data_IF_808328206744
#
_entry.id   IF_808328206744
#
_cell.length_a   1.000
_cell.length_b   1.000
_cell.length_c   1.000
_cell.angle_alpha   90.00
_cell.angle_beta   90.00
_cell.angle_gamma   90.00
#
_symmetry.space_group_name_H-M   'P 1'
#
loop_
_entity.id
_entity.type
_entity.pdbx_description
1 polymer ?
#
# COMPACT_ATOMS: atom_id res chain seq x y z
N UNK A 1 7.70 25.84 -19.40
CA UNK A 1 6.76 24.99 -19.16
C UNK A 1 6.87 23.67 -18.86
N UNK A 2 6.49 23.18 -17.34
CA UNK A 2 6.51 21.61 -17.31
C UNK A 2 5.51 20.95 -17.34
N UNK A 3 5.56 20.30 -18.06
CA UNK A 3 3.50 19.02 -17.74
C UNK A 3 3.82 17.97 -17.57
N UNK A 4 3.15 17.82 -16.05
CA UNK A 4 3.00 16.34 -15.78
C UNK A 4 2.48 15.30 -16.42
N UNK A 5 2.77 14.16 -16.40
CA UNK A 5 2.07 12.97 -17.09
C UNK A 5 0.97 12.61 -15.95
N UNK A 6 0.00 12.90 -16.39
CA UNK A 6 -1.57 12.56 -15.67
C UNK A 6 -1.86 11.47 -15.14
N UNK A 7 -1.91 10.26 -16.13
CA UNK A 7 -1.71 9.04 -15.94
C UNK A 7 -0.62 8.18 -15.04
N UNK A 8 0.61 8.73 -15.19
CA UNK A 8 1.58 8.24 -14.07
C UNK A 8 1.49 9.14 -12.79
N UNK A 9 0.89 10.42 -12.64
CA UNK A 9 0.75 10.97 -11.66
C UNK A 9 -0.12 10.28 -10.66
N UNK A 10 -1.49 9.72 -11.41
CA UNK A 10 -2.49 9.24 -10.83
C UNK A 10 -2.36 7.52 -10.46
N UNK A 11 -1.51 6.88 -10.95
CA UNK A 11 -0.92 5.53 -10.74
C UNK A 11 -0.39 5.49 -8.98
N UNK A 12 0.67 6.84 -9.55
CA UNK A 12 1.21 7.07 -8.01
C UNK A 12 0.68 7.33 -7.07
N UNK A 13 -0.42 7.88 -7.24
CA UNK A 13 -1.27 8.77 -6.14
C UNK A 13 -2.33 7.64 -5.54
N UNK A 14 -2.57 6.43 -6.24
CA UNK A 14 -3.11 5.31 -5.85
C UNK A 14 -2.17 4.49 -5.26
N UNK A 15 -1.50 4.39 -5.83
CA UNK A 15 0.27 3.09 -4.64
C UNK A 15 0.58 4.00 -3.69
N UNK A 16 0.51 5.39 -3.69
CA UNK A 16 0.70 6.17 -2.23
C UNK A 16 -0.80 6.15 -1.09
N UNK A 17 -1.63 6.07 -2.14
CA UNK A 17 -2.87 5.64 -0.75
C UNK A 17 -2.40 4.27 -0.40
N UNK A 18 -2.55 3.72 -1.13
CA UNK A 18 -2.46 2.13 -0.64
C UNK A 18 -1.45 1.93 0.45
N UNK A 19 -0.11 2.70 0.14
CA UNK A 19 0.66 2.58 1.33
C UNK A 19 0.43 3.11 2.88
N UNK A 20 -0.14 4.10 2.74
CA UNK A 20 -0.65 4.16 3.63
C UNK A 20 -1.94 3.13 4.91
N UNK A 21 -2.65 2.66 3.66
CA UNK A 21 -3.63 1.72 4.52
C UNK A 21 -2.70 0.42 4.37
N UNK A 22 -1.63 0.08 3.76
CA UNK A 22 -0.88 -0.93 4.12
C UNK A 22 -0.19 -1.44 5.44
N UNK A 23 0.18 0.49 5.90
CA UNK A 23 0.58 0.08 6.83
C UNK A 23 -0.12 0.26 7.51
N UNK A 24 -1.30 0.93 7.77
CA UNK A 24 -2.56 0.63 8.83
C UNK A 24 -2.99 -1.18 9.17
N UNK A 25 -2.64 -1.75 7.50
CA UNK A 25 -3.01 -2.95 8.02
C UNK A 25 -2.00 -4.15 8.52
N UNK A 26 -0.68 -3.67 8.04
CA UNK A 26 0.07 -4.44 9.03
C UNK A 26 0.16 -4.08 10.81
N UNK A 27 0.11 -3.10 11.41
CA UNK A 27 -0.35 -2.91 12.29
C UNK A 27 -1.59 -3.61 12.95
N UNK A 28 -2.15 -3.57 12.36
CA UNK A 28 -3.43 -4.19 13.06
C UNK A 28 -3.57 -5.50 12.46
N UNK A 29 -2.65 -6.57 11.68
CA UNK A 29 -2.69 -7.76 11.60
C UNK A 29 -1.15 -8.14 12.20
N UNK A 30 -0.47 -7.49 12.41
CA UNK A 30 0.94 -8.01 12.99
C UNK A 30 1.19 -7.13 14.17
N UNK A 31 0.55 -6.28 14.62
CA UNK A 31 0.96 -5.56 15.74
C UNK A 31 1.32 -3.81 16.27
N UNK A 32 1.09 -3.47 17.35
CA UNK A 32 1.98 -2.19 17.31
C UNK A 32 3.21 -1.54 17.05
N UNK A 33 3.54 -2.63 16.95
CA UNK A 33 5.59 -2.63 17.05
C UNK A 33 6.02 -2.33 15.36
N UNK A 34 4.76 -2.44 14.48
CA UNK A 34 5.14 -2.22 13.34
C UNK A 34 5.52 -0.71 12.60
N UNK A 35 6.51 -0.81 12.48
CA UNK A 35 7.17 0.93 12.34
C UNK A 35 7.68 0.89 10.60
N UNK A 36 7.06 1.83 9.79
CA UNK A 36 7.96 2.31 8.81
C UNK A 36 9.46 2.51 9.21
N UNK A 37 10.14 1.85 8.08
CA UNK A 37 11.65 1.95 7.86
C UNK A 37 11.91 2.16 6.73
N UNK A 38 11.18 2.34 5.64
CA UNK A 38 11.49 3.03 4.20
C UNK A 38 10.27 2.71 2.97
N UNK A 39 10.12 3.42 2.46
CA UNK A 39 9.10 3.33 1.29
C UNK A 39 9.55 3.78 0.13
N UNK A 40 9.13 3.26 -1.10
CA UNK A 40 9.41 3.65 -2.38
C UNK A 40 7.75 3.58 -2.63
N UNK A 41 7.19 4.71 -3.54
CA UNK A 41 6.00 4.79 -4.45
C UNK A 41 6.69 5.09 -5.84
N UNK A 42 6.03 4.27 -6.74
CA UNK A 42 6.11 4.63 -8.27
C UNK A 42 4.74 4.45 -9.15
N UNK A 43 4.81 4.78 -10.67
CA UNK A 43 3.39 4.27 -11.06
C UNK A 43 3.48 2.80 -11.22
N UNK A 44 4.37 2.18 -11.55
CA UNK A 44 3.92 0.69 -11.61
C UNK A 44 3.84 -0.31 -10.38
N UNK A 45 4.35 0.19 -9.08
CA UNK A 45 4.27 -0.42 -7.89
C UNK A 45 4.70 0.35 -6.66
N UNK A 46 4.41 -0.36 -5.42
CA UNK A 46 5.14 0.30 -4.43
C UNK A 46 5.58 -0.84 -3.55
N UNK A 47 6.57 -0.16 -2.30
CA UNK A 47 7.45 -0.90 -1.31
C UNK A 47 7.40 -0.54 -0.09
N UNK A 48 7.14 -1.19 0.37
CA UNK A 48 6.99 -0.79 1.75
C UNK A 48 7.58 -1.99 2.96
N UNK A 49 8.92 -1.61 3.80
CA UNK A 49 10.01 -1.58 4.65
C UNK A 49 9.78 -0.93 5.65
N UNK A 50 9.20 -2.47 6.79
CA UNK A 50 8.99 -2.23 8.01
C UNK A 50 9.36 -3.27 9.18
N UNK A 51 9.44 -3.15 10.46
CA UNK A 51 9.90 -3.32 11.66
C UNK A 51 9.54 -4.59 11.64
N UNK A 52 9.74 -5.97 11.53
CA UNK A 52 9.21 -7.30 12.36
C UNK A 52 10.13 -8.01 11.84
N UNK A 53 10.15 -9.06 13.33
CA UNK A 53 11.24 -9.75 13.45
C UNK A 53 11.42 -10.98 13.03
N UNK A 54 9.77 -11.77 12.86
CA UNK A 54 9.49 -13.03 12.34
C UNK A 54 9.18 -12.56 10.22
N UNK A 55 9.51 -13.95 9.57
CA UNK A 55 8.35 -14.47 8.76
C UNK A 55 6.74 -14.07 8.78
N UNK A 56 6.44 -12.95 7.78
CA UNK A 56 5.08 -12.91 7.56
C UNK A 56 4.52 -14.31 7.20
N UNK A 57 3.22 -14.92 7.80
CA UNK A 57 3.02 -15.86 7.21
C UNK A 57 2.04 -16.10 6.07
N UNK A 58 1.43 -16.87 4.88
CA UNK A 58 1.02 -16.61 3.77
C UNK A 58 -0.72 -16.61 4.43
N UNK A 59 -1.40 -16.47 5.37
CA UNK A 59 -2.53 -16.37 6.37
C UNK A 59 -2.36 -15.05 6.50
N UNK A 60 -1.39 -14.39 7.35
CA UNK A 60 -1.12 -13.17 7.75
C UNK A 60 -1.30 -12.29 6.06
N UNK A 61 -0.30 -12.50 5.46
CA UNK A 61 -0.30 -11.76 3.83
C UNK A 61 -1.42 -11.44 3.66
N UNK A 62 -2.49 -12.71 3.28
CA UNK A 62 -3.99 -12.47 2.90
C UNK A 62 -4.96 -11.90 3.95
N UNK A 63 -4.65 -11.86 4.80
CA UNK A 63 -5.12 -11.10 6.06
C UNK A 63 -5.33 -9.52 6.12
N UNK A 64 -3.82 -9.49 5.38
CA UNK A 64 -3.36 -7.94 4.99
C UNK A 64 -3.47 -7.17 3.76
N UNK A 65 -3.80 -8.08 2.84
CA UNK A 65 -4.19 -7.31 1.77
C UNK A 65 -5.76 -7.47 1.88
N UNK A 66 -6.91 -8.67 2.35
CA UNK A 66 -7.92 -8.33 3.06
C UNK A 66 -8.24 -7.18 3.44
N UNK A 67 -7.35 -7.28 4.08
CA UNK A 67 -7.56 -5.56 5.03
C UNK A 67 -8.14 -4.43 4.15
N UNK A 68 -7.05 -4.15 2.84
CA UNK A 68 -6.61 -2.94 2.28
C UNK A 68 -7.27 -2.88 1.87
N UNK A 69 -8.02 -4.36 0.86
CA UNK A 69 -8.91 -4.16 0.27
C UNK A 69 -10.55 -3.87 0.68
N UNK A 70 -10.62 -4.31 1.75
CA UNK A 70 -11.89 -4.26 2.07
C UNK A 70 -12.36 -2.30 2.61
N UNK A 71 -11.00 -1.57 2.66
CA UNK A 71 -11.01 0.13 2.96
C UNK A 71 -10.88 0.39 1.43
N UNK A 72 -10.49 -0.17 0.50
CA UNK A 72 -10.68 0.18 -0.82
C UNK A 72 -12.03 0.38 -1.48
N UNK A 73 -12.70 -0.97 -0.94
CA UNK A 73 -14.08 -1.39 -1.42
C UNK A 73 -15.35 -0.67 -0.47
N UNK A 74 -14.84 -0.07 0.94
CA UNK A 74 -15.65 0.86 1.40
C UNK A 74 -15.63 2.51 0.84
N UNK A 75 -14.98 2.75 0.08
CA UNK A 75 -14.88 4.20 -0.91
C UNK A 75 -14.46 4.93 0.29
N UNK A 76 -13.29 5.49 1.09
CA UNK A 76 -13.46 6.21 2.36
C UNK A 76 -12.53 7.87 1.45
N UNK A 77 -13.01 8.63 1.92
CA UNK A 77 -12.65 9.78 1.56
C UNK A 77 -11.58 10.06 1.55
N UNK A 78 -10.77 11.24 0.94
CA UNK A 78 -9.80 11.70 1.38
C UNK A 78 -10.11 13.09 2.36
N UNK A 79 -9.46 13.02 4.13
CA UNK A 79 -9.67 13.42 4.96
C UNK A 79 -8.51 14.56 4.44
N UNK A 80 -7.98 15.80 4.06
CA UNK A 80 -6.67 16.72 4.51
C UNK A 80 -7.06 17.88 5.17
N UNK A 81 -5.80 18.10 6.30
CA UNK A 81 -5.58 19.18 7.08
C UNK A 81 -4.49 19.88 6.52
N UNK A 82 -4.09 20.81 6.47
CA UNK A 82 -2.99 21.13 6.01
C UNK A 82 -2.51 22.62 6.98
N UNK A 83 -1.74 23.21 7.33
CA UNK A 83 -1.07 23.65 7.72
C UNK A 83 -1.45 23.76 9.11
N UNK A 84 -1.59 22.61 10.05
CA UNK A 84 -2.00 22.63 11.17
C UNK A 84 -1.01 21.83 12.08
N UNK A 85 -0.70 22.40 13.55
CA UNK A 85 0.80 22.69 14.44
C UNK A 85 0.68 21.17 14.37
N UNK A 86 2.12 20.56 14.75
CA UNK A 86 2.63 18.63 15.08
C UNK A 86 1.61 18.36 16.48
N UNK A 87 1.29 19.45 17.19
CA UNK A 87 0.74 18.71 18.45
C UNK A 87 -1.10 18.38 18.08
N UNK A 88 -1.55 18.86 17.11
CA UNK A 88 -2.74 18.84 16.74
C UNK A 88 -2.58 17.43 15.77
N UNK A 89 -1.86 17.50 14.99
CA UNK A 89 -2.12 16.24 14.25
C UNK A 89 -1.79 14.77 15.10
N UNK A 90 -0.68 15.20 16.35
CA UNK A 90 -0.72 13.97 17.22
C UNK A 90 -1.75 13.65 18.06
N UNK A 91 -2.70 14.74 18.65
CA UNK A 91 -3.66 14.67 19.18
C UNK A 91 -5.03 14.20 18.30
N UNK A 92 -4.68 14.53 17.23
CA UNK A 92 -6.00 13.73 16.35
C UNK A 92 -5.42 12.13 15.57
N UNK A 93 -4.42 11.65 16.63
CA UNK A 93 -3.85 10.09 16.04
C UNK A 93 -3.21 10.18 14.65
N UNK A 94 -2.40 11.49 14.10
CA UNK A 94 -1.46 11.18 13.38
C UNK A 94 -0.15 10.56 13.54
N UNK A 95 0.10 9.29 12.33
CA UNK A 95 1.69 9.04 12.87
C UNK A 95 2.31 9.61 11.92
N UNK A 96 3.51 9.74 12.99
CA UNK A 96 4.68 10.92 12.65
C UNK A 96 5.79 9.33 11.98
N UNK A 97 6.47 9.47 10.29
CA UNK A 97 7.07 9.04 10.01
C UNK A 97 8.43 9.31 10.68
N UNK A 98 9.24 7.88 11.05
CA UNK A 98 10.39 7.74 11.92
C UNK A 98 11.24 8.31 11.18
N UNK A 99 12.28 9.76 11.40
CA UNK A 99 13.81 9.86 10.98
C UNK A 99 12.67 11.20 9.95
N UNK A 100 11.83 11.75 9.55
CA UNK A 100 11.36 12.97 9.14
C UNK A 100 11.43 14.37 9.81
N UNK A 101 12.03 15.12 9.15
CA UNK A 101 12.11 16.48 9.87
C UNK A 101 11.01 17.21 9.33
N UNK A 102 10.04 17.58 10.65
CA UNK A 102 8.18 18.29 10.46
C UNK A 102 9.00 19.89 10.58
N UNK A 103 8.13 20.62 9.97
CA UNK A 103 8.58 22.29 10.37
C UNK A 103 7.22 22.81 11.67
N UNK A 104 7.24 23.66 11.89
CA UNK A 104 6.37 24.28 12.68
C UNK A 104 4.70 23.84 12.66
N UNK A 105 4.69 23.13 11.14
CA UNK A 105 3.18 23.43 10.60
C UNK A 105 3.50 22.19 9.92
N UNK A 106 2.46 20.90 9.74
CA UNK A 106 2.11 19.98 8.98
C UNK A 106 1.31 19.53 8.20
N UNK A 107 1.21 18.87 7.14
CA UNK A 107 0.02 18.03 6.33
C UNK A 107 -0.64 16.37 6.73
N UNK A 108 -1.41 16.85 7.64
CA UNK A 108 -2.30 15.47 7.79
C UNK A 108 -3.00 14.58 6.75
N UNK A 109 -3.20 13.59 6.16
CA UNK A 109 -3.56 12.65 5.16
C UNK A 109 -4.99 11.99 6.22
N UNK A 110 -5.72 11.64 5.43
CA UNK A 110 -7.01 10.52 6.81
C UNK A 110 -7.51 9.61 5.66
N UNK A 111 -7.70 8.82 5.76
CA UNK A 111 -8.70 7.46 5.13
C UNK A 111 -8.92 6.82 6.08
N UNK A 112 -10.57 7.49 6.52
CA UNK A 112 -11.12 6.79 7.56
C UNK A 112 -10.51 6.65 8.99
N UNK A 113 -9.74 5.76 9.60
CA UNK A 113 -8.95 5.67 10.79
C UNK A 113 -7.17 5.58 9.93
N UNK A 114 -6.93 5.59 9.41
CA UNK A 114 -5.71 5.82 9.17
C UNK A 114 -5.20 7.11 8.78
N UNK A 115 -4.46 7.44 9.72
CA UNK A 115 -4.27 9.31 9.58
C UNK A 115 -2.25 9.18 9.80
N UNK A 116 -2.02 9.67 8.69
CA UNK A 116 -0.56 10.03 8.86
C UNK A 116 -0.05 11.49 8.08
N UNK A 117 0.93 11.98 8.52
CA UNK A 117 2.04 13.04 8.18
C UNK A 117 2.21 12.86 6.63
N UNK A 118 1.79 13.87 5.88
CA UNK A 118 2.52 13.18 4.73
C UNK A 118 2.22 14.45 3.67
N UNK A 119 3.19 14.80 2.62
CA UNK A 119 3.25 16.00 1.73
C UNK A 119 3.06 15.33 0.11
N UNK A 120 2.97 14.17 0.21
CA UNK A 120 2.44 13.25 -1.28
C UNK A 120 1.20 13.43 -1.86
N UNK A 121 1.20 13.06 -2.96
CA UNK A 121 0.07 12.99 -4.14
C UNK A 121 -1.18 12.05 -3.26
N UNK A 122 -2.34 12.07 -3.49
CA UNK A 122 -3.47 11.10 -2.88
C UNK A 122 -4.41 11.21 -3.42
N UNK A 123 -4.99 9.83 -4.09
CA UNK A 123 -6.53 9.63 -4.79
C UNK A 123 -7.51 10.24 -3.73
N UNK A 124 -8.57 11.08 -4.34
CA UNK A 124 -9.40 11.79 -3.63
C UNK A 124 -10.46 10.40 -2.72
N UNK A 125 -10.66 9.47 -3.26
CA UNK A 125 -11.18 8.26 -2.80
C UNK A 125 -10.38 7.10 -2.85
N UNK A 126 -10.48 6.41 -1.49
CA UNK A 126 -10.05 5.17 -1.82
C UNK A 126 -10.31 3.73 -2.82
N UNK A 127 -11.49 4.10 -3.40
CA UNK A 127 -12.70 3.47 -4.40
C UNK A 127 -11.58 3.55 -5.68
N UNK A 128 -10.98 4.92 -5.89
CA UNK A 128 -9.74 5.00 -7.05
C UNK A 128 -8.78 4.24 -6.85
N UNK A 129 -8.92 2.92 -6.33
CA UNK A 129 -7.50 2.42 -6.45
C UNK A 129 -7.98 1.25 -7.13
N UNK A 130 -9.09 0.65 -7.10
CA UNK A 130 -10.01 -0.59 -7.72
C UNK A 130 -9.47 -2.00 -6.91
N UNK A 131 -7.98 -2.05 -6.82
CA UNK A 131 -7.75 -3.10 -6.07
C UNK A 131 -6.03 -3.47 -5.92
N UNK A 132 -6.05 -3.92 -4.72
CA UNK A 132 -4.39 -4.00 -3.69
C UNK A 132 -4.30 -5.68 -3.72
N UNK A 133 -2.95 -5.31 -4.60
CA UNK A 133 -2.38 -7.21 -4.32
C UNK A 133 -0.74 -6.88 -4.06
N UNK A 134 -0.50 -8.07 -3.01
CA UNK A 134 0.91 -8.39 -2.52
C UNK A 134 1.75 -9.40 -3.98
N UNK A 135 2.69 -8.81 -3.93
CA UNK A 135 3.60 -9.45 -5.00
C UNK A 135 4.75 -10.41 -4.70
N UNK A 136 5.11 -9.79 -3.25
CA UNK A 136 6.67 -10.33 -2.85
C UNK A 136 6.25 -9.97 -1.09
N UNK A 137 6.68 -10.64 -0.35
CA UNK A 137 7.44 -10.30 0.96
C UNK A 137 8.47 -11.05 1.19
N UNK A 138 9.12 -10.10 1.86
CA UNK A 138 10.89 -10.92 2.23
C UNK A 138 11.63 -9.79 3.45
N UNK A 139 12.69 -10.87 3.74
CA UNK A 139 13.37 -9.97 4.85
C UNK A 139 14.71 -9.15 3.76
N UNK A 140 15.19 -8.08 4.37
CA UNK A 140 16.09 -6.88 3.63
C UNK A 140 17.24 -7.00 4.80
N UNK A 141 16.55 -7.09 5.89
CA UNK A 141 17.56 -6.62 6.94
C UNK A 141 16.94 -7.67 8.19
N UNK A 142 18.12 -7.62 9.77
CA UNK A 142 17.94 -8.10 10.44
C UNK A 142 16.44 -7.48 11.11
N UNK A 143 15.59 -7.50 11.81
CA UNK A 143 14.62 -7.68 11.86
C UNK A 143 13.74 -6.21 10.98
N UNK A 144 13.88 -6.61 9.95
CA UNK A 144 13.18 -5.59 8.29
C UNK A 144 12.72 -6.40 7.74
N UNK A 145 11.09 -6.13 7.52
CA UNK A 145 10.38 -6.95 6.70
C UNK A 145 10.68 -5.83 4.97
N UNK A 146 10.33 -6.49 4.19
CA UNK A 146 9.68 -5.66 3.05
C UNK A 146 8.26 -6.52 2.31
N UNK A 147 7.40 -5.36 2.17
CA UNK A 147 6.13 -5.99 1.06
C UNK A 147 6.69 -5.26 0.05
N UNK A 148 6.29 -5.89 -1.21
CA UNK A 148 6.11 -5.35 -2.75
C UNK A 148 4.85 -5.49 -3.21
N UNK A 149 4.08 -4.40 -3.79
CA UNK A 149 3.12 -4.51 -4.05
C UNK A 149 2.40 -3.88 -5.14
N UNK A 150 1.27 -3.81 -5.68
CA UNK A 150 0.69 -2.93 -6.59
C UNK A 150 -1.05 -3.10 -6.56
N UNK A 151 -1.33 -1.89 -7.42
CA UNK A 151 -2.47 -1.16 -7.55
C UNK A 151 -3.17 -1.39 -9.04
N UNK A 152 -4.31 -1.08 -8.39
CA UNK A 152 -4.92 -0.21 -10.39
C UNK A 152 -4.61 -1.70 -11.39
N UNK A 153 -4.47 -0.90 -12.78
CA UNK A 153 -4.21 -1.81 -13.84
C UNK A 153 -2.98 -2.55 -13.59
N UNK A 154 -1.97 -2.08 -12.84
CA UNK A 154 -1.12 -3.39 -12.90
C UNK A 154 -1.26 -4.86 -12.05
N UNK A 155 -2.89 -4.61 -11.25
CA UNK A 155 -3.19 -5.94 -10.82
C UNK A 155 -4.15 -6.43 -12.18
N UNK A 156 -4.97 -5.88 -12.45
CA UNK A 156 -5.41 -6.67 -13.91
C UNK A 156 -4.06 -7.14 -14.81
N UNK A 157 -2.84 -6.29 -15.31
CA UNK A 157 -2.54 -6.75 -16.10
C UNK A 157 -1.50 -7.95 -15.07
N UNK A 158 -1.08 -8.65 -14.18
CA UNK A 158 -1.06 -9.63 -13.35
C UNK A 158 -1.41 -10.60 -13.22
N UNK A 159 -2.95 -10.73 -13.19
CA UNK A 159 -4.09 -11.82 -13.29
C UNK A 159 -4.03 -12.27 -14.39
N UNK A 160 -3.83 -10.94 -15.40
CA UNK A 160 -4.12 -11.56 -16.95
C UNK A 160 -2.47 -12.23 -17.26
N UNK A 161 -1.50 -11.77 -16.99
CA UNK A 161 -0.53 -12.93 -17.28
C UNK A 161 -0.30 -13.84 -16.56
N UNK A 162 -1.22 -14.37 -15.06
CA UNK A 162 -0.90 -15.68 -14.79
C UNK A 162 -1.78 -16.50 -15.15
N UNK A 163 -2.88 -15.96 -15.50
CA UNK A 163 -3.88 -16.80 -16.39
C UNK A 163 -3.85 -17.47 -17.68
N UNK A 164 -2.54 -16.60 -18.97
CA UNK A 164 -2.02 -16.57 -19.61
C UNK A 164 -1.01 -18.24 -19.50
N UNK A 165 -0.21 -17.76 -18.31
CA UNK A 165 0.71 -18.73 -18.12
C UNK A 165 -0.01 -20.25 -17.72
N UNK A 166 -1.41 -20.33 -16.68
CA UNK A 166 -1.67 -21.25 -16.75
C UNK A 166 -2.29 -21.92 -17.65
N UNK A 167 -3.01 -21.06 -18.70
CA UNK A 167 -3.38 -21.80 -19.69
C UNK A 167 -2.11 -22.51 -20.60
N UNK A 168 -1.29 -21.71 -20.71
CA UNK A 168 -0.09 -22.44 -21.90
C UNK A 168 0.62 -23.40 -21.27
N UNK A 169 0.30 -23.74 -19.34
CA UNK A 169 1.05 -25.16 -18.26
C UNK A 169 -0.41 -26.26 -18.85
N UNK A 170 -1.57 -25.72 -19.02
CA UNK A 170 -3.26 -26.63 -19.26
C UNK A 170 -2.55 -27.30 -20.77
N UNK A 171 -1.96 -26.21 -21.86
CA UNK A 171 -1.82 -26.88 -23.26
C UNK A 171 -0.59 -28.01 -23.02
N UNK A 172 0.49 -27.89 -22.57
CA UNK A 172 1.76 -28.40 -22.23
C UNK A 172 1.48 -29.75 -22.04
N UNK A 173 0.46 -30.02 -20.65
CA UNK A 173 -0.14 -31.12 -20.20
C UNK A 173 -1.14 -31.89 -20.67
N UNK A 174 -1.02 -31.84 -22.19
CA UNK A 174 -2.20 -32.28 -23.06
C UNK A 174 -3.64 -32.60 -22.36
N UNK A 175 -3.93 -31.44 -21.98
CA UNK A 175 -5.57 -31.40 -21.86
C UNK A 175 -5.95 -31.92 -20.49
N UNK A 176 -4.63 -31.27 -19.06
CA UNK A 176 -5.41 -31.76 -18.07
C UNK A 176 -6.39 -30.68 -17.43
N UNK A 177 -7.35 -31.63 -17.00
CA UNK A 177 -9.01 -31.03 -17.16
C UNK A 177 -9.20 -30.11 -15.67
N UNK A 178 -7.97 -30.57 -14.71
CA UNK A 178 -8.29 -29.46 -13.32
C UNK A 178 -7.04 -29.69 -12.42
N UNK A 179 -5.71 -28.79 -12.80
CA UNK A 179 -4.80 -28.75 -12.09
C UNK A 179 -4.81 -28.45 -10.88
N UNK A 180 -5.17 -29.73 -9.73
CA UNK A 180 -5.69 -29.10 -8.58
C UNK A 180 -4.62 -28.11 -8.03
#
# INVERSE_FOLDING_TARGET
NAVVDAKQRYRTACNHTATHLLHQALREVLGPHVAQKGSAVHSKYLRFDFSHFSKVTPDELQDIENFVNARISGKLPLEEQRNISMQQAIDEGALALFGEKYGDTVRAIKFGQSVELCGGTHVKNTGDIWHFKIKSEGAVASGIRRIEAITNDAVKDFYFDNNNTLFEIKELLNHAKDPA
#
